data_IF_154956102241
#
_entry.id   IF_154956102241
#
_cell.length_a   1.000
_cell.length_b   1.000
_cell.length_c   1.000
_cell.angle_alpha   90.00
_cell.angle_beta   90.00
_cell.angle_gamma   90.00
#
_symmetry.space_group_name_H-M   'P 1'
#
loop_
_entity.id
_entity.type
_entity.pdbx_description
1 polymer ?
#
# COMPACT_ATOMS: atom_id res chain seq x y z
N UNK A 1 -16.64 -15.30 20.48
CA UNK A 1 -16.00 -14.50 18.75
C UNK A 1 -15.10 -15.05 18.29
N UNK A 2 -15.10 -15.21 16.93
CA UNK A 2 -13.88 -15.76 15.60
C UNK A 2 -12.59 -15.55 16.52
N UNK A 3 -11.85 -16.14 16.00
CA UNK A 3 -10.29 -16.11 16.25
C UNK A 3 -9.94 -15.14 15.12
N UNK A 4 -8.78 -14.32 15.24
CA UNK A 4 -7.63 -14.15 14.11
C UNK A 4 -7.59 -14.84 12.79
N UNK A 5 -7.58 -16.55 13.34
CA UNK A 5 -6.71 -17.37 12.30
C UNK A 5 -8.62 -17.36 11.15
N UNK A 6 -9.46 -18.03 11.79
CA UNK A 6 -11.05 -17.79 11.42
C UNK A 6 -11.48 -17.30 10.73
N UNK A 7 -10.73 -16.02 11.34
CA UNK A 7 -11.50 -14.70 10.34
C UNK A 7 -10.67 -14.66 9.39
N UNK A 8 -9.13 -14.89 9.19
CA UNK A 8 -8.28 -14.74 7.84
C UNK A 8 -8.66 -16.02 7.01
N UNK A 9 -9.10 -16.97 7.62
CA UNK A 9 -9.83 -18.37 6.73
C UNK A 9 -10.61 -18.13 6.12
N UNK A 10 -11.74 -17.48 6.79
CA UNK A 10 -12.96 -17.00 6.25
C UNK A 10 -12.86 -16.26 4.94
N UNK A 11 -12.08 -14.89 5.01
CA UNK A 11 -11.61 -14.25 4.15
C UNK A 11 -11.32 -14.66 2.61
N UNK A 12 -9.75 -15.85 3.17
CA UNK A 12 -9.81 -16.71 1.70
C UNK A 12 -10.12 -17.20 1.11
N UNK A 13 -11.09 -17.95 1.97
CA UNK A 13 -11.82 -18.63 1.25
C UNK A 13 -13.49 -17.95 0.59
N UNK A 14 -13.33 -16.44 0.52
CA UNK A 14 -14.44 -16.10 0.06
C UNK A 14 -13.65 -15.62 -1.39
N UNK A 15 -12.31 -15.35 -1.70
CA UNK A 15 -11.30 -14.71 -2.53
C UNK A 15 -11.98 -15.74 -3.78
N UNK A 16 -11.93 -15.23 -4.96
CA UNK A 16 -11.59 -15.96 -6.26
C UNK A 16 -10.50 -17.01 -6.57
N UNK A 17 -10.95 -18.08 -6.81
CA UNK A 17 -9.47 -18.97 -6.71
C UNK A 17 -8.41 -18.97 -7.86
N UNK A 18 -9.12 -17.67 -8.89
CA UNK A 18 -8.67 -18.04 -10.23
C UNK A 18 -7.86 -16.53 -10.48
N UNK A 19 -7.79 -16.09 -9.29
CA UNK A 19 -6.46 -14.72 -9.18
C UNK A 19 -5.84 -14.47 -7.92
N UNK A 20 -4.81 -14.09 -8.04
CA UNK A 20 -3.34 -13.98 -6.92
C UNK A 20 -3.51 -12.66 -6.41
N UNK A 21 -4.37 -12.98 -5.40
CA UNK A 21 -5.03 -11.63 -4.60
C UNK A 21 -4.27 -12.31 -3.60
N UNK A 22 -2.88 -10.97 -3.24
CA UNK A 22 -2.79 -10.51 -1.94
C UNK A 22 -3.64 -9.69 -0.81
N UNK A 23 -3.67 -10.94 0.18
CA UNK A 23 -4.32 -10.20 1.38
C UNK A 23 -3.73 -9.02 2.77
N UNK A 24 -3.90 -7.67 2.03
CA UNK A 24 -2.61 -7.03 3.24
C UNK A 24 -3.95 -7.10 4.61
N UNK A 25 -3.33 -7.64 5.48
CA UNK A 25 -3.78 -7.56 7.11
C UNK A 25 -3.26 -6.37 7.75
N UNK A 26 -4.39 -5.47 8.21
CA UNK A 26 -4.14 -3.95 8.57
C UNK A 26 -4.12 -4.22 10.10
N UNK A 27 -2.95 -3.70 10.74
CA UNK A 27 -2.09 -3.95 12.35
C UNK A 27 -2.34 -3.00 12.47
N UNK A 28 -2.91 -2.02 12.58
CA UNK A 28 -2.80 -0.29 13.02
C UNK A 28 -3.56 -0.75 13.98
N UNK A 29 -3.07 0.03 15.48
CA UNK A 29 -3.44 -0.23 16.31
C UNK A 29 -3.75 -1.46 17.11
N UNK A 30 -3.20 -2.56 16.13
CA UNK A 30 -2.81 -3.76 16.85
C UNK A 30 -1.64 -4.04 17.84
N UNK A 31 -1.83 -5.18 19.24
CA UNK A 31 -0.75 -5.78 19.82
C UNK A 31 0.00 -6.25 18.89
N UNK A 32 1.07 -6.23 19.03
CA UNK A 32 2.59 -7.30 18.75
C UNK A 32 1.82 -8.46 18.94
N UNK A 33 1.63 -8.96 19.70
CA UNK A 33 1.01 -10.66 20.21
C UNK A 33 0.13 -11.28 18.98
N UNK A 34 -1.06 -9.81 18.64
CA UNK A 34 -2.03 -9.82 17.84
C UNK A 34 -1.73 -10.40 16.43
N UNK A 35 -0.93 -9.25 15.90
CA UNK A 35 0.38 -9.38 14.70
C UNK A 35 0.84 -10.91 14.52
N UNK A 36 1.66 -11.39 15.69
CA UNK A 36 1.85 -12.95 15.39
C UNK A 36 1.06 -13.88 15.29
N UNK A 37 -0.23 -13.89 15.67
CA UNK A 37 -1.19 -14.68 15.85
C UNK A 37 -1.73 -14.61 14.82
N UNK A 38 -1.52 -13.53 13.75
CA UNK A 38 -2.22 -13.28 12.04
C UNK A 38 -1.25 -13.79 11.42
N UNK A 39 0.36 -13.73 11.67
CA UNK A 39 1.67 -14.54 11.13
C UNK A 39 1.12 -15.72 11.21
N UNK A 40 1.21 -16.29 12.18
CA UNK A 40 0.94 -17.86 12.36
C UNK A 40 -0.02 -18.69 11.75
N UNK A 41 -0.88 -17.53 11.50
CA UNK A 41 -2.47 -18.12 10.90
C UNK A 41 -2.08 -18.14 9.58
N UNK A 42 -1.11 -17.83 8.98
CA UNK A 42 -0.75 -17.82 7.72
C UNK A 42 -0.97 -16.35 6.68
N UNK A 43 -0.67 -14.65 7.84
CA UNK A 43 -0.73 -13.74 6.93
C UNK A 43 0.90 -13.56 6.24
N UNK A 44 0.57 -13.39 4.98
CA UNK A 44 2.07 -13.22 4.43
C UNK A 44 2.08 -11.78 4.14
N UNK A 45 1.40 -10.70 4.29
CA UNK A 45 1.78 -9.35 3.89
C UNK A 45 0.88 -8.29 5.65
N UNK A 46 1.10 -7.62 6.30
CA UNK A 46 0.76 -6.67 7.00
C UNK A 46 1.18 -5.13 6.75
N UNK A 47 -0.26 -4.20 7.34
CA UNK A 47 -0.12 -2.64 6.80
C UNK A 47 -0.41 -2.21 8.18
N UNK A 48 0.63 -0.94 8.15
CA UNK A 48 0.73 0.01 8.87
C UNK A 48 0.76 1.60 8.60
N UNK A 49 0.24 2.14 9.30
CA UNK A 49 -0.35 3.76 8.65
C UNK A 49 0.44 4.73 9.46
N UNK A 50 1.57 4.76 10.34
CA UNK A 50 1.94 5.25 11.45
C UNK A 50 3.92 4.71 11.52
N UNK A 51 4.38 5.32 11.02
CA UNK A 51 5.97 4.87 11.26
C UNK A 51 6.21 4.77 12.53
N UNK A 52 6.25 5.61 13.24
CA UNK A 52 6.62 5.41 14.71
C UNK A 52 5.70 4.01 15.57
N UNK A 53 4.56 3.92 15.52
CA UNK A 53 3.89 2.71 15.69
C UNK A 53 4.90 1.71 15.35
N UNK A 54 4.74 1.48 13.99
CA UNK A 54 5.19 0.52 13.69
C UNK A 54 6.74 0.18 13.67
N UNK A 55 7.92 0.73 14.06
CA UNK A 55 8.99 0.48 14.32
C UNK A 55 8.87 0.13 16.05
N UNK A 56 7.97 0.50 16.90
CA UNK A 56 7.52 0.38 17.97
C UNK A 56 7.15 -1.21 18.43
N UNK A 57 6.58 -1.38 17.21
CA UNK A 57 6.22 -2.99 17.36
C UNK A 57 6.66 -4.07 16.43
N UNK A 58 7.36 -3.49 15.42
CA UNK A 58 8.45 -4.72 14.42
C UNK A 58 9.45 -4.75 15.40
N UNK A 59 9.97 -4.13 16.22
CA UNK A 59 11.52 -4.52 17.52
C UNK A 59 10.65 -5.41 18.55
N UNK A 60 9.18 -5.42 18.43
CA UNK A 60 8.96 -6.86 19.57
C UNK A 60 8.35 -7.76 18.88
N UNK A 61 8.78 -8.13 17.84
CA UNK A 61 7.71 -9.78 16.91
C UNK A 61 8.90 -10.33 16.18
N UNK A 62 8.82 -11.48 16.64
CA UNK A 62 9.99 -12.08 16.43
C UNK A 62 10.32 -12.67 15.16
N UNK A 63 9.24 -12.64 14.41
CA UNK A 63 8.68 -13.63 13.20
C UNK A 63 8.90 -12.60 11.74
N UNK A 64 8.87 -10.89 12.10
CA UNK A 64 8.32 -10.03 11.28
C UNK A 64 9.16 -10.24 9.58
N UNK A 65 10.37 -10.66 9.82
CA UNK A 65 10.85 -11.23 8.47
C UNK A 65 10.07 -11.77 7.59
N UNK A 66 9.34 -12.68 8.05
CA UNK A 66 8.27 -13.55 7.34
C UNK A 66 7.40 -12.97 6.46
N UNK A 67 7.00 -12.04 6.75
CA UNK A 67 5.80 -11.14 5.98
C UNK A 67 6.24 -9.66 5.43
N UNK A 68 5.96 -9.57 4.30
CA UNK A 68 5.62 -8.63 3.48
C UNK A 68 5.13 -7.25 4.40
N UNK A 69 6.01 -5.73 4.53
CA UNK A 69 5.63 -5.05 5.54
C UNK A 69 5.29 -3.60 4.60
N UNK A 70 4.23 -3.60 4.64
CA UNK A 70 3.38 -2.44 3.60
C UNK A 70 3.74 -1.01 4.48
N UNK A 71 3.37 0.04 4.08
CA UNK A 71 3.02 1.39 4.46
C UNK A 71 1.89 1.79 4.16
N UNK A 72 0.34 1.88 4.84
CA UNK A 72 -0.22 2.12 3.98
C UNK A 72 -1.17 3.62 4.57
N UNK A 73 -0.82 4.88 5.40
CA UNK A 73 -0.78 5.43 5.63
C UNK A 73 -0.28 6.91 5.15
N UNK A 74 -0.61 8.16 5.63
CA UNK A 74 -0.19 9.12 4.78
C UNK A 74 1.46 9.42 5.12
N UNK A 75 2.81 9.37 4.25
CA UNK A 75 3.52 9.52 4.87
C UNK A 75 4.15 10.91 4.59
N UNK A 76 4.21 11.13 5.67
CA UNK A 76 5.29 12.20 6.31
C UNK A 76 6.66 12.55 5.58
N UNK A 77 7.12 13.48 4.98
CA UNK A 77 8.41 13.76 3.93
C UNK A 77 9.79 13.76 5.22
N UNK A 78 9.20 14.20 6.51
CA UNK A 78 10.05 13.98 7.60
C UNK A 78 10.08 12.33 8.10
N UNK A 79 9.79 11.39 7.45
CA UNK A 79 9.51 10.26 8.32
C UNK A 79 10.02 8.99 6.99
N UNK A 80 10.30 9.91 5.60
CA UNK A 80 10.91 9.04 4.34
C UNK A 80 11.73 7.95 5.33
N UNK A 81 12.56 8.68 5.06
CA UNK A 81 14.04 8.54 5.58
C UNK A 81 14.11 6.76 6.52
N UNK A 82 12.99 6.78 7.64
CA UNK A 82 13.08 5.86 8.47
C UNK A 82 11.65 4.77 7.89
N UNK A 83 10.77 5.07 6.98
CA UNK A 83 9.55 4.32 6.33
C UNK A 83 10.65 3.23 5.36
N UNK A 84 11.49 3.85 5.03
CA UNK A 84 11.96 2.81 3.83
C UNK A 84 13.10 2.26 4.49
N UNK A 85 13.38 2.14 5.63
CA UNK A 85 14.28 0.98 5.76
C UNK A 85 13.23 0.02 6.80
N UNK A 86 11.78 0.43 7.18
CA UNK A 86 10.94 -0.65 7.98
C UNK A 86 10.32 -0.96 7.12
N UNK A 87 9.50 -0.46 6.30
CA UNK A 87 8.76 -1.34 5.04
C UNK A 87 9.30 -1.43 3.81
N UNK A 88 8.80 -2.94 3.28
CA UNK A 88 8.96 -3.36 2.13
C UNK A 88 8.83 -2.69 0.72
N UNK A 89 7.02 -2.30 1.18
CA UNK A 89 6.33 -1.73 0.15
C UNK A 89 5.51 -0.11 0.74
N UNK A 90 5.64 1.01 0.18
CA UNK A 90 4.87 2.27 0.31
C UNK A 90 3.89 2.54 -0.77
N UNK A 91 2.58 2.13 0.15
CA UNK A 91 1.30 2.14 -1.19
C UNK A 91 0.40 3.27 -1.42
N UNK A 92 0.77 4.19 -0.86
CA UNK A 92 0.60 5.45 -0.27
C UNK A 92 1.28 6.70 -1.15
N UNK A 93 2.03 6.43 -2.11
CA UNK A 93 2.66 7.86 -2.91
C UNK A 93 1.35 8.59 -3.27
N UNK A 94 0.96 9.63 -2.63
CA UNK A 94 -0.26 10.34 -3.46
C UNK A 94 0.42 11.96 -4.36
N UNK A 95 1.62 11.80 -4.32
CA UNK A 95 2.19 13.55 -5.02
C UNK A 95 3.48 12.81 -6.02
N UNK A 96 3.57 13.55 -6.76
CA UNK A 96 5.21 13.78 -7.56
C UNK A 96 6.16 14.14 -6.25
N UNK A 97 5.77 15.38 -5.61
CA UNK A 97 6.44 16.06 -4.83
C UNK A 97 6.64 14.77 -3.39
N UNK A 98 6.06 14.07 -3.31
CA UNK A 98 6.46 12.74 -2.36
C UNK A 98 7.02 11.86 -3.23
N UNK A 99 6.92 11.23 -4.29
CA UNK A 99 7.80 10.39 -5.16
C UNK A 99 8.97 10.68 -5.58
N UNK A 100 9.75 12.17 -5.70
CA UNK A 100 10.98 12.54 -5.66
C UNK A 100 11.57 12.51 -4.70
N UNK A 101 10.69 12.66 -3.40
CA UNK A 101 11.16 12.74 -2.30
C UNK A 101 12.06 11.35 -1.44
N UNK A 102 11.20 10.38 -1.84
CA UNK A 102 11.17 8.71 -1.39
C UNK A 102 12.37 8.21 -2.66
N UNK A 103 12.42 8.74 -3.80
CA UNK A 103 13.27 8.32 -5.16
C UNK A 103 14.75 9.04 -4.01
N UNK A 104 15.02 10.22 -4.14
CA UNK A 104 15.71 11.16 -3.74
C UNK A 104 16.68 9.98 -2.08
N UNK A 105 15.96 9.90 -1.23
CA UNK A 105 16.38 9.23 -0.09
C UNK A 105 16.60 7.64 -0.13
N UNK A 106 15.66 7.12 -1.53
CA UNK A 106 16.11 5.69 -2.28
C UNK A 106 17.84 5.78 -2.68
N UNK A 107 17.84 6.76 -3.45
CA UNK A 107 19.13 7.08 -4.05
C UNK A 107 20.38 6.64 -3.24
N UNK A 108 19.95 8.02 -2.27
CA UNK A 108 21.23 7.86 -0.90
C UNK A 108 21.14 6.26 -0.24
N UNK A 109 20.77 5.50 0.03
CA UNK A 109 20.75 4.23 -0.14
C UNK A 109 20.91 3.57 -0.26
N UNK A 110 21.15 3.66 -1.54
CA UNK A 110 21.74 2.86 -2.53
C UNK A 110 20.46 1.88 -2.72
N UNK A 111 19.27 2.10 -2.77
CA UNK A 111 17.99 1.11 -2.95
C UNK A 111 17.01 1.26 -3.82
N UNK A 112 16.25 0.27 -4.21
CA UNK A 112 15.17 0.87 -5.36
C UNK A 112 13.96 0.41 -4.36
N UNK A 113 13.04 1.69 -3.44
CA UNK A 113 11.45 1.41 -2.83
C UNK A 113 10.70 1.10 -3.68
N UNK A 114 9.82 -0.26 -3.15
CA UNK A 114 9.03 -0.63 -4.15
C UNK A 114 7.47 0.39 -3.61
N UNK A 115 7.27 0.01 -4.35
CA UNK A 115 5.83 1.80 -4.49
C UNK A 115 4.75 1.38 -4.77
N UNK A 116 3.70 2.13 -4.55
CA UNK A 116 2.10 2.12 -5.22
C UNK A 116 1.47 3.34 -5.15
N UNK A 117 1.35 3.99 -6.42
CA UNK A 117 0.58 5.09 -6.25
C UNK A 117 -1.02 5.51 -6.35
N UNK A 118 -1.22 5.78 -5.68
CA UNK A 118 -1.99 6.41 -4.55
C UNK A 118 -2.63 7.24 -5.70
N UNK A 119 -4.02 6.75 -6.35
CA UNK A 119 -5.03 7.40 -7.04
C UNK A 119 -6.72 7.90 -6.50
N UNK A 120 -6.29 9.71 -6.72
CA UNK A 120 -7.70 9.87 -5.96
C UNK A 120 -8.86 9.45 -7.40
N UNK A 121 -9.61 8.35 -6.61
CA UNK A 121 -10.57 7.82 -8.11
C UNK A 121 -11.85 8.33 -8.00
N UNK A 122 -12.45 8.83 -6.60
CA UNK A 122 -13.30 9.88 -6.51
C UNK A 122 -13.48 11.17 -6.74
N UNK A 123 -12.93 11.85 -6.89
CA UNK A 123 -12.59 13.32 -7.10
C UNK A 123 -12.37 14.10 -6.22
N UNK A 124 -12.77 13.36 -5.18
CA UNK A 124 -13.14 14.70 -3.82
C UNK A 124 -12.07 15.17 -3.48
N UNK A 125 -12.29 16.64 -3.43
CA UNK A 125 -11.18 17.69 -2.94
C UNK A 125 -10.25 17.27 -2.02
N UNK A 126 -10.65 16.60 -0.97
CA UNK A 126 -10.44 16.19 0.59
C UNK A 126 -9.50 15.32 0.74
N UNK A 127 -9.77 14.27 -0.40
CA UNK A 127 -8.77 12.86 -0.64
C UNK A 127 -7.60 13.26 -1.64
N UNK A 128 -6.28 12.30 -1.27
CA UNK A 128 -4.63 12.66 -1.16
C UNK A 128 -4.93 11.47 -2.78
N UNK A 129 -4.05 11.64 -3.40
CA UNK A 129 -3.78 11.11 -4.43
C UNK A 129 -3.39 11.52 -5.73
N UNK A 130 -3.00 11.13 -6.38
CA UNK A 130 -2.53 11.60 -8.04
C UNK A 130 -4.44 11.84 -8.43
N UNK A 131 -4.42 13.00 -9.32
CA UNK A 131 -5.99 13.06 -9.91
C UNK A 131 -6.02 11.82 -11.41
N UNK A 132 -6.96 12.04 -11.98
CA UNK A 132 -7.52 10.65 -13.15
C UNK A 132 -6.67 11.57 -14.49
N UNK A 133 -6.02 12.80 -14.43
CA UNK A 133 -5.69 13.76 -15.46
C UNK A 133 -4.04 13.97 -15.37
N UNK A 134 -3.93 13.18 -14.05
CA UNK A 134 -2.26 13.49 -13.97
C UNK A 134 -1.66 12.26 -14.20
N UNK A 135 -1.47 11.98 -15.75
CA UNK A 135 -1.24 10.86 -16.36
C UNK A 135 0.15 10.99 -16.72
N UNK A 136 0.75 11.98 -17.42
CA UNK A 136 2.01 12.59 -17.49
C UNK A 136 3.07 12.42 -16.45
N UNK A 137 2.84 13.38 -15.70
CA UNK A 137 2.97 13.30 -14.11
C UNK A 137 3.52 11.72 -13.55
N UNK A 138 2.39 10.80 -13.91
CA UNK A 138 2.35 9.75 -13.18
C UNK A 138 3.62 9.06 -14.12
N UNK A 139 3.58 9.31 -15.28
CA UNK A 139 4.59 8.44 -16.24
C UNK A 139 5.85 8.88 -16.14
N UNK A 140 6.51 10.85 -15.60
CA UNK A 140 7.63 10.95 -15.52
C UNK A 140 8.26 10.13 -14.00
N UNK A 141 6.72 10.15 -13.23
CA UNK A 141 7.34 9.63 -11.61
C UNK A 141 8.18 7.51 -11.84
N UNK A 142 7.36 7.09 -12.74
CA UNK A 142 7.76 5.95 -12.71
C UNK A 142 8.51 5.82 -13.18
N UNK A 143 9.42 6.77 -14.05
CA UNK A 143 10.67 6.29 -14.66
C UNK A 143 12.22 7.26 -13.27
N UNK A 144 11.26 7.33 -12.05
CA UNK A 144 12.05 8.45 -11.20
C UNK A 144 13.20 7.14 -10.51
N UNK A 145 14.49 7.02 -10.68
CA UNK A 145 15.69 6.05 -9.98
C UNK A 145 15.37 6.42 -8.92
N UNK A 146 15.95 4.78 -8.55
CA UNK A 146 15.35 4.68 -6.69
C UNK A 146 14.05 4.43 -6.39
N UNK A 147 13.08 4.35 -7.22
CA UNK A 147 11.84 3.52 -7.63
C UNK A 147 11.50 2.67 -7.99
N UNK A 148 10.85 1.23 -7.49
CA UNK A 148 9.78 0.54 -7.96
C UNK A 148 8.60 0.21 -8.16
N UNK A 149 8.34 0.80 -9.11
CA UNK A 149 6.83 1.19 -9.05
C UNK A 149 6.16 -0.06 -9.49
N UNK A 150 5.21 -1.08 -8.55
CA UNK A 150 4.46 -2.20 -8.78
C UNK A 150 3.37 -2.01 -9.21
N UNK A 151 2.93 -0.77 -9.14
CA UNK A 151 1.19 -0.62 -9.59
C UNK A 151 0.49 0.58 -9.13
N UNK A 152 -1.06 0.55 -8.89
CA UNK A 152 -1.83 1.66 -8.40
C UNK A 152 -2.31 1.13 -6.83
N UNK A 153 -2.70 2.27 -6.67
CA UNK A 153 -3.51 2.22 -5.30
C UNK A 153 -4.77 3.05 -5.08
N UNK A 154 -5.97 2.73 -4.70
CA UNK A 154 -7.11 3.51 -4.51
C UNK A 154 -7.78 3.37 -3.10
N UNK A 155 -8.42 4.10 -2.95
CA UNK A 155 -9.24 4.16 -1.84
C UNK A 155 -10.87 4.22 -1.72
N UNK A 156 -11.70 3.40 -2.36
CA UNK A 156 -13.09 3.88 -2.65
C UNK A 156 -13.94 5.12 -1.67
N UNK A 157 -14.90 5.36 -2.16
CA UNK A 157 -15.64 6.59 -1.63
C UNK A 157 -16.49 5.82 -0.48
N UNK A 158 -16.66 7.11 0.57
CA UNK A 158 -17.04 6.49 2.05
C UNK A 158 -18.50 6.38 1.48
N UNK A 159 -19.09 5.42 1.29
CA UNK A 159 -20.66 6.08 0.84
C UNK A 159 -21.28 3.98 0.86
N UNK A 160 -22.47 3.85 1.22
CA UNK A 160 -22.91 2.07 0.55
C UNK A 160 -23.14 2.18 -0.84
N UNK A 161 -23.20 3.26 -1.51
CA UNK A 161 -23.88 2.95 -2.83
C UNK A 161 -22.49 2.35 -3.74
N UNK A 162 -22.64 1.07 -4.02
CA UNK A 162 -22.53 -0.20 -4.87
C UNK A 162 -21.50 0.61 -6.36
N UNK A 163 -22.53 1.45 -6.77
CA UNK A 163 -22.38 1.73 -8.20
C UNK A 163 -21.19 2.81 -7.85
N UNK A 164 -21.03 3.67 -7.24
CA UNK A 164 -19.36 5.13 -6.82
C UNK A 164 -18.89 4.01 -6.42
N UNK A 165 -18.60 2.81 -5.29
CA UNK A 165 -17.71 2.15 -5.13
C UNK A 165 -16.78 1.35 -6.49
N UNK A 166 -17.97 1.01 -7.21
CA UNK A 166 -17.26 0.09 -8.28
C UNK A 166 -17.04 1.14 -9.70
N UNK A 167 -17.36 2.22 -9.71
CA UNK A 167 -16.96 2.95 -10.68
C UNK A 167 -15.27 3.73 -10.43
N UNK A 168 -15.38 3.64 -8.78
CA UNK A 168 -14.09 4.52 -7.83
C UNK A 168 -12.98 3.51 -8.51
N UNK A 169 -13.19 2.13 -8.67
CA UNK A 169 -12.21 1.09 -8.77
C UNK A 169 -12.34 0.98 -10.12
N UNK A 170 -12.96 1.32 -11.20
CA UNK A 170 -13.16 1.09 -12.52
C UNK A 170 -12.24 2.22 -12.93
N UNK A 171 -12.25 3.36 -12.44
CA UNK A 171 -11.38 4.67 -12.81
C UNK A 171 -9.96 4.64 -12.83
N UNK A 172 -9.90 3.49 -11.38
CA UNK A 172 -8.46 3.55 -11.19
C UNK A 172 -7.61 2.12 -12.33
N UNK A 173 -8.39 1.86 -12.38
CA UNK A 173 -8.25 0.39 -13.45
C UNK A 173 -7.88 1.10 -14.80
N UNK A 174 -9.02 2.18 -15.28
CA UNK A 174 -8.50 2.67 -16.69
C UNK A 174 -6.99 3.53 -16.82
N UNK A 175 -6.92 4.31 -15.83
CA UNK A 175 -5.33 4.91 -15.53
C UNK A 175 -4.55 3.69 -15.53
N UNK A 176 -4.81 2.79 -15.18
CA UNK A 176 -3.80 1.85 -14.89
C UNK A 176 -3.21 0.54 -16.46
N UNK A 177 -4.33 0.82 -17.13
CA UNK A 177 -4.11 0.02 -18.61
C UNK A 177 -4.38 1.12 -19.70
N UNK A 178 -4.29 2.27 -19.60
CA UNK A 178 -3.91 3.42 -20.71
C UNK A 178 -2.72 3.76 -20.73
N UNK A 179 -2.61 3.53 -19.97
CA UNK A 179 -0.77 4.53 -19.61
C UNK A 179 0.11 4.05 -18.75
N UNK A 180 -0.10 2.86 -18.02
CA UNK A 180 1.23 2.23 -17.65
C UNK A 180 1.27 0.32 -18.33
N UNK A 181 1.75 0.47 -19.19
CA UNK A 181 2.20 -1.26 -19.42
C UNK A 181 3.08 -1.35 -18.14
N UNK A 182 2.29 -1.18 -17.11
CA UNK A 182 3.11 -2.02 -15.70
C UNK A 182 2.84 -3.53 -15.82
N UNK A 183 3.99 -4.50 -15.77
CA UNK A 183 3.37 -5.82 -15.79
C UNK A 183 2.68 -6.22 -14.84
N UNK A 184 1.72 -6.48 -15.08
CA UNK A 184 0.56 -7.01 -14.45
C UNK A 184 1.07 -8.48 -13.89
N UNK A 185 1.52 -8.18 -12.44
CA UNK A 185 1.68 -9.15 -11.49
C UNK A 185 0.44 -10.03 -10.94
#
# INVERSE_FOLDING_TARGET
MKTIAQNLKTIQNSLPKQQDIKIVVVTKTRTPKQIEEAIAAGACCIGENRVQEAEEKFSQISNIQLVEKRFIGRLQTNKINKAIRLFDVIDSVDSQRLAKKISEAAQRQNINQRVLFQINSSGETTKAGFGLKDKETIVECINSEGLLVEGLMTMGPNTRQLAKIEQAFENTKTVSYTHLTLPTI
#
